data_IF_820729514608
#
_entry.id   IF_820729514608
#
_cell.length_a   1.000
_cell.length_b   1.000
_cell.length_c   1.000
_cell.angle_alpha   90.00
_cell.angle_beta   90.00
_cell.angle_gamma   90.00
#
_symmetry.space_group_name_H-M   'P 1'
#
loop_
_entity.id
_entity.type
_entity.pdbx_description
1 polymer ?
#
# COMPACT_ATOMS: atom_id res chain seq x y z
N UNK A 1 11.25 -40.24 3.46
CA UNK A 1 10.93 -41.42 3.16
C UNK A 1 11.86 -42.51 3.29
N UNK A 2 11.80 -42.01 1.80
CA UNK A 2 13.21 -43.23 1.03
C UNK A 2 14.47 -43.22 1.69
N UNK A 3 14.87 -42.23 2.65
CA UNK A 3 16.33 -42.19 3.17
C UNK A 3 16.05 -42.36 5.03
N UNK A 4 15.01 -43.06 5.24
CA UNK A 4 14.90 -43.65 6.73
C UNK A 4 15.30 -42.46 7.86
N UNK A 5 15.36 -41.03 7.49
CA UNK A 5 15.50 -39.81 8.06
C UNK A 5 13.71 -39.67 9.14
N UNK A 6 12.74 -39.91 8.58
CA UNK A 6 11.72 -40.04 9.18
C UNK A 6 11.09 -41.28 9.27
N UNK A 7 10.38 -41.86 10.34
CA UNK A 7 9.52 -42.92 10.68
C UNK A 7 8.09 -43.05 11.06
N UNK A 8 7.79 -43.61 11.44
CA UNK A 8 6.43 -43.75 11.33
C UNK A 8 5.52 -43.83 10.51
N UNK A 9 5.87 -42.84 9.60
CA UNK A 9 4.39 -42.47 7.62
C UNK A 9 4.57 -43.43 7.02
N UNK A 10 3.19 -43.95 6.92
CA UNK A 10 2.56 -45.19 5.98
C UNK A 10 2.86 -44.30 4.67
N UNK A 11 1.94 -43.52 4.85
CA UNK A 11 1.47 -42.60 3.34
C UNK A 11 1.32 -41.66 3.25
N UNK A 12 1.70 -40.99 1.90
CA UNK A 12 1.19 -39.19 1.88
C UNK A 12 0.50 -39.31 0.78
N UNK A 13 -0.61 -38.77 0.91
CA UNK A 13 -1.51 -38.25 -0.06
C UNK A 13 -1.98 -36.34 -0.30
N UNK A 14 -2.59 -36.03 -1.27
CA UNK A 14 -2.89 -34.40 -1.62
C UNK A 14 -3.82 -34.93 -2.12
N UNK A 15 -4.89 -34.23 -1.20
CA UNK A 15 -6.70 -34.50 -1.71
C UNK A 15 -6.87 -32.79 -1.80
N UNK A 16 -5.58 -31.95 -2.63
CA UNK A 16 -6.48 -30.84 -2.94
C UNK A 16 -7.60 -30.91 -3.91
N UNK A 17 -8.05 -29.98 -4.00
CA UNK A 17 -9.11 -28.85 -4.77
C UNK A 17 -9.44 -27.62 -5.16
N UNK A 18 -10.11 -26.82 -6.00
CA UNK A 18 -10.46 -25.89 -6.30
C UNK A 18 -10.42 -24.95 -4.93
N UNK A 19 -11.05 -25.40 -4.10
CA UNK A 19 -11.78 -24.81 -3.12
C UNK A 19 -10.92 -24.66 -1.74
N UNK A 20 -9.79 -25.50 -1.99
CA UNK A 20 -8.43 -25.41 0.24
C UNK A 20 -7.37 -26.88 -0.66
N UNK A 21 -6.25 -26.15 -0.25
CA UNK A 21 -5.28 -27.10 -0.52
C UNK A 21 -5.24 -27.88 1.29
N UNK A 22 -5.48 -29.52 1.09
CA UNK A 22 -5.39 -31.06 2.28
C UNK A 22 -4.48 -31.90 1.52
N UNK A 23 -3.21 -32.13 2.48
CA UNK A 23 -2.74 -33.06 2.38
C UNK A 23 -2.39 -34.01 3.68
N UNK A 24 -2.86 -35.15 3.57
CA UNK A 24 -3.33 -36.31 4.39
C UNK A 24 -2.21 -36.83 4.50
N UNK A 25 -1.15 -37.21 5.91
CA UNK A 25 0.13 -37.86 6.29
C UNK A 25 -0.81 -39.01 7.20
N UNK A 26 -0.84 -40.20 6.20
CA UNK A 26 -0.69 -41.56 7.39
C UNK A 26 0.57 -41.49 7.72
N UNK A 27 -0.09 -42.19 9.41
CA UNK A 27 0.52 -42.65 10.18
C UNK A 27 0.86 -44.86 10.28
N UNK A 28 2.07 -44.85 10.51
CA UNK A 28 1.56 -46.05 10.84
C UNK A 28 1.88 -47.03 12.19
N UNK A 29 0.70 -48.11 12.42
CA UNK A 29 -0.29 -47.91 13.56
C UNK A 29 0.39 -48.06 15.40
N UNK A 30 1.72 -48.25 14.98
CA UNK A 30 2.78 -48.14 16.08
C UNK A 30 3.33 -46.82 16.50
N UNK A 31 3.05 -45.65 15.20
CA UNK A 31 3.65 -44.23 15.32
C UNK A 31 3.21 -43.48 16.32
N UNK A 32 3.67 -42.49 17.33
CA UNK A 32 3.00 -41.51 18.40
C UNK A 32 3.31 -39.97 17.10
N UNK A 33 1.84 -39.92 17.10
CA UNK A 33 1.46 -38.56 15.98
C UNK A 33 2.40 -37.44 15.95
N UNK A 34 2.33 -37.04 17.50
CA UNK A 34 3.03 -35.87 17.80
C UNK A 34 4.92 -35.82 18.04
N UNK A 35 5.28 -37.00 17.29
CA UNK A 35 6.56 -37.00 17.63
C UNK A 35 6.95 -37.39 15.70
N UNK A 36 6.13 -37.65 14.92
CA UNK A 36 6.19 -37.68 13.59
C UNK A 36 5.75 -36.44 13.32
N UNK A 37 4.99 -35.65 14.05
CA UNK A 37 4.68 -34.08 13.48
C UNK A 37 6.00 -33.27 14.04
N UNK A 38 6.56 -33.48 15.24
CA UNK A 38 7.80 -32.95 15.23
C UNK A 38 8.92 -33.26 14.65
N UNK A 39 8.67 -33.79 13.90
CA UNK A 39 10.11 -34.42 13.10
C UNK A 39 10.23 -34.20 11.58
N UNK A 40 8.46 -33.79 11.52
CA UNK A 40 8.17 -33.25 10.19
C UNK A 40 8.38 -31.68 10.14
N UNK A 41 8.24 -31.08 11.43
CA UNK A 41 8.66 -29.49 11.32
C UNK A 41 10.02 -29.20 11.49
N UNK A 42 11.01 -30.63 11.96
CA UNK A 42 12.32 -30.28 11.85
C UNK A 42 13.01 -30.48 10.60
N UNK A 43 12.39 -31.47 9.71
CA UNK A 43 13.35 -32.22 9.06
C UNK A 43 12.83 -31.65 7.90
N UNK A 44 11.50 -31.07 7.40
CA UNK A 44 10.68 -30.48 6.64
C UNK A 44 10.51 -29.05 6.52
N UNK A 45 9.90 -28.40 5.06
CA UNK A 45 9.91 -26.96 5.07
C UNK A 45 8.34 -26.71 5.75
N UNK A 46 7.88 -27.86 6.10
CA UNK A 46 6.08 -27.04 7.04
C UNK A 46 6.52 -26.40 8.09
N UNK A 47 7.59 -26.17 8.66
CA UNK A 47 7.87 -25.17 9.65
C UNK A 47 9.07 -24.52 9.56
N UNK A 48 8.37 -22.93 8.64
CA UNK A 48 10.02 -22.24 8.39
C UNK A 48 10.33 -20.75 9.21
N UNK A 49 11.22 -20.32 9.47
CA UNK A 49 10.94 -19.22 9.75
C UNK A 49 11.08 -18.04 9.12
N UNK A 50 10.82 -16.70 9.37
CA UNK A 50 10.51 -15.41 8.43
C UNK A 50 11.14 -14.83 9.52
N UNK A 51 12.86 -13.93 8.75
CA UNK A 51 13.57 -13.58 9.17
C UNK A 51 13.02 -11.67 8.73
N UNK A 52 12.21 -11.11 9.81
CA UNK A 52 11.92 -9.58 9.68
C UNK A 52 13.41 -8.75 9.67
N UNK A 53 13.58 -8.06 8.27
CA UNK A 53 14.83 -6.94 8.31
C UNK A 53 13.89 -5.64 8.12
N UNK A 54 13.46 -4.75 8.48
CA UNK A 54 13.08 -3.57 8.36
C UNK A 54 13.42 -2.55 7.76
N UNK A 55 14.19 -2.66 6.53
CA UNK A 55 15.43 -1.66 6.31
C UNK A 55 14.41 -0.49 4.78
N UNK A 56 15.04 0.72 5.34
CA UNK A 56 14.30 1.40 4.11
C UNK A 56 15.04 2.41 4.06
N UNK A 57 15.35 3.45 3.04
CA UNK A 57 16.09 4.55 2.81
C UNK A 57 14.90 6.08 3.54
N UNK A 58 15.88 6.54 4.52
CA UNK A 58 15.53 7.88 4.74
C UNK A 58 16.00 9.00 4.33
N UNK A 59 15.45 9.86 3.93
CA UNK A 59 16.05 11.31 3.44
C UNK A 59 17.37 10.34 2.46
N UNK A 60 17.11 9.53 1.60
CA UNK A 60 18.43 9.22 0.92
C UNK A 60 18.91 8.21 1.20
N UNK A 61 19.74 7.48 2.70
CA UNK A 61 20.21 6.89 3.30
C UNK A 61 19.48 6.06 3.72
N UNK A 62 20.25 4.17 3.45
CA UNK A 62 19.39 3.26 4.03
C UNK A 62 19.77 3.42 5.48
N UNK A 63 18.39 3.28 6.07
CA UNK A 63 18.79 3.32 7.31
C UNK A 63 17.38 2.32 8.13
N UNK A 64 17.55 1.10 9.19
CA UNK A 64 17.02 0.21 9.92
C UNK A 64 15.71 0.84 10.80
N UNK A 65 14.98 0.82 10.41
CA UNK A 65 13.42 1.64 11.43
C UNK A 65 12.84 0.43 11.86
N UNK A 66 12.32 1.34 13.16
CA UNK A 66 11.17 0.42 14.10
C UNK A 66 10.08 1.28 12.96
N UNK A 67 9.39 0.07 13.76
CA UNK A 67 7.48 0.65 13.16
C UNK A 67 6.80 2.03 13.76
N UNK A 68 7.81 2.25 14.56
CA UNK A 68 7.36 3.81 14.92
C UNK A 68 7.98 5.17 13.96
N UNK A 69 8.85 4.58 13.67
CA UNK A 69 9.97 5.38 12.59
C UNK A 69 9.17 5.53 11.25
N UNK A 70 8.96 4.20 10.78
CA UNK A 70 8.41 4.07 9.20
C UNK A 70 6.51 5.30 9.35
N UNK A 71 6.03 4.88 10.53
CA UNK A 71 4.64 5.34 10.51
C UNK A 71 4.59 6.76 10.84
N UNK A 72 5.67 7.55 11.94
CA UNK A 72 6.09 8.85 12.14
C UNK A 72 6.97 9.85 10.84
N UNK A 73 7.45 8.27 9.69
CA UNK A 73 7.85 9.17 8.50
C UNK A 73 6.91 9.15 7.39
N UNK A 74 5.81 8.29 7.67
CA UNK A 74 4.84 8.82 6.64
C UNK A 74 3.48 9.69 6.86
N UNK A 75 3.27 9.91 8.25
CA UNK A 75 2.61 10.68 8.86
C UNK A 75 3.04 12.19 8.33
N UNK A 76 4.36 12.47 8.31
CA UNK A 76 5.18 13.79 8.63
C UNK A 76 5.03 13.78 6.28
N UNK A 77 5.28 12.61 5.73
CA UNK A 77 5.02 13.24 4.28
C UNK A 77 3.74 13.27 3.90
N UNK A 78 2.68 12.53 4.82
CA UNK A 78 0.85 12.93 4.27
C UNK A 78 0.73 14.20 4.64
N UNK A 79 1.66 15.06 5.51
CA UNK A 79 1.14 16.42 6.20
C UNK A 79 1.85 17.51 5.09
N UNK A 80 3.10 16.94 4.02
CA UNK A 80 3.22 17.80 3.33
C UNK A 80 2.17 17.99 2.28
N UNK A 81 2.31 16.29 1.91
CA UNK A 81 0.77 16.22 0.61
C UNK A 81 -0.05 17.13 1.08
N UNK A 82 -0.53 16.80 2.03
CA UNK A 82 -1.89 17.40 2.45
C UNK A 82 -2.00 18.88 2.40
N UNK A 83 -0.85 19.55 2.62
CA UNK A 83 -0.96 20.82 2.68
C UNK A 83 -0.25 21.69 1.19
N UNK A 84 0.51 21.11 0.60
CA UNK A 84 0.79 21.03 -0.76
C UNK A 84 -1.00 21.06 -1.74
N UNK A 85 -1.72 19.86 -1.37
CA UNK A 85 -3.03 19.92 -2.16
C UNK A 85 -3.47 20.85 -2.00
N UNK A 86 -3.92 21.33 -0.63
CA UNK A 86 -4.73 22.42 0.13
C UNK A 86 -4.54 24.12 -0.73
N UNK A 87 -2.94 24.04 -0.91
CA UNK A 87 -2.74 25.34 -1.25
C UNK A 87 -2.97 25.39 -2.97
N UNK A 88 -2.70 24.24 -3.50
CA UNK A 88 -2.97 24.09 -5.08
C UNK A 88 -4.60 24.49 -5.52
N UNK A 89 -5.57 24.08 -4.38
CA UNK A 89 -6.66 24.36 -4.37
C UNK A 89 -7.22 25.77 -3.84
N UNK A 90 -6.39 26.55 -3.12
CA UNK A 90 -6.31 27.82 -2.95
C UNK A 90 -6.26 28.64 -3.85
N UNK A 91 -4.85 28.45 -5.17
CA UNK A 91 -4.82 28.92 -5.54
C UNK A 91 -5.48 29.14 -6.83
N UNK A 92 -6.46 28.01 -7.14
CA UNK A 92 -7.30 27.49 -7.92
C UNK A 92 -8.48 28.57 -7.77
N UNK A 93 -8.96 27.90 -6.54
CA UNK A 93 -10.26 28.93 -6.42
C UNK A 93 -9.99 30.26 -6.43
N UNK A 94 -8.88 30.86 -5.86
CA UNK A 94 -8.61 32.63 -6.21
C UNK A 94 -8.37 32.87 -7.30
N UNK A 95 -7.60 32.11 -8.37
CA UNK A 95 -7.76 32.59 -9.95
C UNK A 95 -9.29 32.95 -10.72
N UNK A 96 -9.78 31.71 -9.63
CA UNK A 96 -11.53 31.49 -10.69
C UNK A 96 -12.20 32.80 -9.63
N UNK A 97 -11.97 33.21 -8.66
CA UNK A 97 -12.74 34.32 -7.88
C UNK A 97 -12.07 35.88 -9.11
N UNK A 98 -11.07 35.60 -9.20
CA UNK A 98 -10.69 37.12 -9.95
C UNK A 98 -11.54 37.33 -10.94
N UNK A 99 -11.49 36.19 -11.32
CA UNK A 99 -11.97 36.08 -13.06
C UNK A 99 -13.45 36.67 -12.40
N UNK A 100 -14.26 36.04 -11.72
CA UNK A 100 -15.74 36.09 -11.55
C UNK A 100 -15.72 37.88 -10.52
N UNK A 101 -15.15 38.13 -10.18
CA UNK A 101 -14.78 39.26 -9.54
C UNK A 101 -14.81 40.53 -11.13
N UNK A 102 -13.85 40.24 -11.89
CA UNK A 102 -14.03 41.20 -13.00
C UNK A 102 -15.39 40.74 -13.58
N UNK A 103 -15.88 39.99 -13.85
CA UNK A 103 -16.89 39.51 -14.63
C UNK A 103 -18.28 40.21 -13.73
N UNK A 104 -18.37 40.35 -12.77
CA UNK A 104 -19.65 40.90 -12.08
C UNK A 104 -19.09 42.31 -11.76
N UNK A 105 -18.30 42.71 -12.34
CA UNK A 105 -17.96 44.75 -12.60
C UNK A 105 -18.03 44.43 -13.57
N UNK A 106 -17.76 44.10 -14.68
CA UNK A 106 -18.69 44.38 -16.02
C UNK A 106 -19.79 44.00 -16.74
N UNK A 107 -20.49 43.28 -15.51
CA UNK A 107 -21.83 43.53 -15.93
C UNK A 107 -22.61 44.62 -15.08
N UNK A 108 -21.92 45.05 -13.88
CA UNK A 108 -22.40 46.16 -13.66
C UNK A 108 -22.48 47.68 -14.44
N UNK A 109 -21.30 47.67 -15.38
CA UNK A 109 -21.24 48.67 -16.03
C UNK A 109 -21.01 48.01 -17.76
N UNK A 110 -22.48 47.57 -18.06
CA UNK A 110 -22.19 47.16 -19.43
C UNK A 110 -21.71 47.66 -20.67
N UNK A 111 -22.84 48.81 -20.28
CA UNK A 111 -23.10 49.89 -21.35
C UNK A 111 -21.86 50.65 -21.85
N UNK A 112 -20.61 51.36 -20.69
CA UNK A 112 -19.46 51.59 -20.44
C UNK A 112 -18.48 50.95 -20.97
N UNK A 113 -18.49 49.67 -21.05
CA UNK A 113 -17.59 48.47 -21.23
C UNK A 113 -17.58 48.35 -22.71
N UNK A 114 -18.94 48.34 -23.59
CA UNK A 114 -19.25 47.80 -24.57
C UNK A 114 -19.10 49.47 -25.35
N UNK A 115 -19.16 50.26 -24.85
CA UNK A 115 -19.21 51.16 -25.78
C UNK A 115 -17.70 51.52 -26.04
N UNK A 116 -16.79 51.51 -24.94
CA UNK A 116 -14.94 51.25 -24.76
C UNK A 116 -14.44 50.36 -25.82
N UNK A 117 -15.43 49.37 -25.91
CA UNK A 117 -14.62 47.73 -27.07
C UNK A 117 -15.08 48.31 -28.16
N UNK A 118 -16.35 49.08 -28.48
CA UNK A 118 -17.01 49.11 -29.98
C UNK A 118 -15.89 50.72 -30.35
N UNK A 119 -15.62 51.34 -29.29
CA UNK A 119 -14.57 52.96 -29.72
C UNK A 119 -12.54 52.43 -29.73
N UNK A 120 -12.45 51.15 -29.76
CA UNK A 120 -11.19 50.40 -29.71
C UNK A 120 -10.78 50.43 -31.06
N UNK A 121 -9.93 50.53 -31.65
CA UNK A 121 -8.33 50.46 -32.84
C UNK A 121 -8.46 49.23 -33.21
N UNK A 122 -8.10 48.42 -32.09
CA UNK A 122 -8.22 46.80 -33.06
C UNK A 122 -9.46 46.19 -32.40
N UNK A 123 -10.43 46.09 -32.53
CA UNK A 123 -11.75 45.65 -32.33
C UNK A 123 -12.71 45.47 -33.76
#
# INVERSE_FOLDING_TARGET
VREKKLEGISHVQDESDRVGVRVVIELKRDATAEVVLNQLFRFTPMQTYFGCNMLALNGGRPEQLTLRSFLTNFIAFREDVVARRTAFELRKARERSHILCGLAAAVSNVDEVVATIRSSVDA
#
